data_IF_679447324640
#
_entry.id   IF_679447324640
#
_cell.length_a   1.000
_cell.length_b   1.000
_cell.length_c   1.000
_cell.angle_alpha   90.00
_cell.angle_beta   90.00
_cell.angle_gamma   90.00
#
_symmetry.space_group_name_H-M   'P 1'
#
loop_
_entity.id
_entity.type
_entity.pdbx_description
1 polymer ?
#
# COMPACT_ATOMS: atom_id res chain seq x y z
N UNK A 1 -31.43 -20.16 15.16
CA UNK A 1 -31.53 -19.85 13.54
C UNK A 1 -31.31 -18.10 13.41
N UNK A 2 -31.22 -17.77 12.71
CA UNK A 2 -31.23 -16.04 12.31
C UNK A 2 -31.47 -16.21 11.53
N UNK A 3 -32.71 -15.20 11.47
CA UNK A 3 -33.98 -14.62 10.25
C UNK A 3 -33.43 -13.05 10.18
N UNK A 4 -33.14 -12.43 8.70
CA UNK A 4 -32.62 -11.61 8.19
C UNK A 4 -34.21 -11.15 7.41
N UNK A 5 -34.19 -9.57 8.04
CA UNK A 5 -35.50 -9.13 7.25
C UNK A 5 -34.94 -7.63 6.24
N UNK A 6 -35.94 -7.20 5.32
CA UNK A 6 -35.39 -6.09 5.19
C UNK A 6 -36.49 -5.17 4.76
N UNK A 7 -36.36 -3.73 5.75
CA UNK A 7 -37.87 -3.04 5.17
C UNK A 7 -37.88 -2.19 4.08
N UNK A 8 -39.11 -1.68 3.80
CA UNK A 8 -39.42 -0.98 2.69
C UNK A 8 -38.26 0.28 2.16
N UNK A 9 -37.59 0.42 2.91
CA UNK A 9 -36.29 1.26 3.23
C UNK A 9 -35.06 0.93 2.47
N UNK A 10 -34.88 -0.72 2.02
CA UNK A 10 -33.76 -1.42 1.92
C UNK A 10 -33.20 -1.86 3.05
N UNK A 11 -33.04 -1.43 4.48
CA UNK A 11 -32.47 -1.95 5.59
C UNK A 11 -32.26 -3.09 6.02
N UNK A 12 -31.19 -3.81 6.22
CA UNK A 12 -31.45 -5.27 6.64
C UNK A 12 -31.26 -5.40 7.64
N UNK A 13 -32.39 -6.02 8.59
CA UNK A 13 -32.06 -5.95 10.16
C UNK A 13 -32.34 -7.36 10.65
N UNK A 14 -31.47 -7.77 10.88
CA UNK A 14 -30.85 -9.21 11.46
C UNK A 14 -31.63 -9.63 12.91
N UNK A 15 -32.44 -10.78 13.47
CA UNK A 15 -32.87 -10.95 14.46
C UNK A 15 -32.69 -12.54 14.84
N UNK A 16 -32.23 -12.60 16.33
CA UNK A 16 -31.41 -13.41 16.20
C UNK A 16 -30.48 -13.09 17.21
N UNK A 17 -29.91 -14.00 18.35
CA UNK A 17 -28.57 -13.67 18.65
C UNK A 17 -27.37 -14.85 17.88
N UNK A 18 -26.40 -14.16 17.46
CA UNK A 18 -25.56 -14.63 16.58
C UNK A 18 -24.86 -16.07 17.51
N UNK A 19 -24.82 -16.72 18.12
CA UNK A 19 -24.19 -18.34 18.79
C UNK A 19 -23.60 -18.70 17.73
N UNK A 20 -22.10 -18.32 17.79
CA UNK A 20 -21.29 -18.96 16.74
C UNK A 20 -20.20 -17.77 16.11
N UNK A 21 -20.54 -16.24 16.54
CA UNK A 21 -19.41 -15.68 16.30
C UNK A 21 -19.01 -15.06 17.59
N UNK A 22 -18.16 -15.70 18.13
CA UNK A 22 -17.21 -15.00 18.87
C UNK A 22 -16.35 -14.14 18.82
N UNK A 23 -17.14 -12.89 19.06
CA UNK A 23 -16.02 -11.71 18.73
C UNK A 23 -15.33 -11.48 19.87
N UNK A 24 -15.11 -12.54 20.70
CA UNK A 24 -14.53 -12.12 21.81
C UNK A 24 -13.14 -13.15 21.46
N UNK A 25 -13.08 -14.09 20.44
CA UNK A 25 -12.26 -14.82 20.27
C UNK A 25 -11.36 -14.58 19.02
N UNK A 26 -11.05 -13.64 18.67
CA UNK A 26 -10.38 -12.63 17.47
C UNK A 26 -8.92 -12.85 17.71
N UNK A 27 -8.00 -13.13 17.72
CA UNK A 27 -7.07 -12.61 18.81
C UNK A 27 -6.77 -11.13 18.16
N UNK A 28 -6.35 -9.80 19.73
CA UNK A 28 -6.12 -8.82 19.18
C UNK A 28 -5.45 -8.24 18.32
N UNK A 29 -6.11 -7.84 16.72
CA UNK A 29 -5.11 -7.18 15.76
C UNK A 29 -4.16 -6.20 16.35
N UNK A 30 -2.83 -6.74 15.45
CA UNK A 30 -1.22 -5.93 16.08
C UNK A 30 -1.78 -5.02 15.31
N UNK A 31 -2.28 -3.46 15.40
CA UNK A 31 -2.25 -2.45 14.90
C UNK A 31 -0.49 -1.96 13.82
N UNK A 32 -0.42 -1.64 12.81
CA UNK A 32 0.63 -1.59 12.11
C UNK A 32 1.57 -0.09 12.95
N UNK A 33 2.47 -0.28 12.64
CA UNK A 33 4.16 0.51 13.52
C UNK A 33 3.39 1.94 12.97
N UNK A 34 2.95 2.97 13.42
CA UNK A 34 2.96 4.47 13.63
C UNK A 34 3.69 5.13 12.08
N UNK A 35 5.15 4.74 12.13
CA UNK A 35 5.89 5.05 11.46
C UNK A 35 6.37 4.63 9.75
N UNK A 36 5.79 3.42 9.92
CA UNK A 36 5.81 2.45 8.88
C UNK A 36 4.56 2.47 8.02
N UNK A 37 3.60 3.22 8.73
CA UNK A 37 1.98 3.01 8.37
C UNK A 37 2.58 4.45 7.47
N UNK A 38 3.00 5.65 7.98
CA UNK A 38 2.40 6.93 7.72
C UNK A 38 3.92 7.10 6.51
N UNK A 39 5.04 6.42 6.53
CA UNK A 39 6.09 6.58 5.64
C UNK A 39 5.39 6.11 3.95
N UNK A 40 4.76 4.59 4.29
CA UNK A 40 4.85 3.95 3.37
C UNK A 40 3.63 4.23 2.58
N UNK A 41 2.48 4.28 3.24
CA UNK A 41 1.10 4.44 3.09
C UNK A 41 0.46 6.22 2.89
N UNK A 42 1.14 7.05 3.63
CA UNK A 42 0.36 8.50 3.24
C UNK A 42 1.63 9.27 2.45
N UNK A 43 2.83 9.43 3.50
CA UNK A 43 3.47 10.33 2.71
C UNK A 43 4.74 9.84 1.50
N UNK A 44 4.94 8.59 1.11
CA UNK A 44 5.33 8.41 0.14
C UNK A 44 4.93 8.73 -1.09
N UNK A 45 3.21 7.89 -1.18
CA UNK A 45 2.34 8.03 -2.48
C UNK A 45 2.01 9.90 -2.44
N UNK A 46 2.07 10.22 -1.21
CA UNK A 46 1.71 11.98 -1.29
C UNK A 46 2.82 12.83 -2.51
N UNK A 47 3.84 12.60 -1.88
CA UNK A 47 5.06 12.93 -2.51
C UNK A 47 4.74 12.76 -4.08
N UNK A 48 5.03 11.43 -4.35
CA UNK A 48 5.53 10.37 -5.63
C UNK A 48 4.12 11.55 -6.62
N UNK A 49 2.83 11.19 -5.98
CA UNK A 49 1.95 11.89 -7.11
C UNK A 49 1.92 13.24 -7.20
N UNK A 50 2.22 13.79 -5.68
CA UNK A 50 1.91 15.15 -6.06
C UNK A 50 3.12 15.95 -6.94
N UNK A 51 4.50 14.99 -6.89
CA UNK A 51 5.19 15.98 -7.79
C UNK A 51 6.02 14.85 -8.23
N UNK A 52 5.66 14.77 -9.19
CA UNK A 52 6.04 13.33 -10.02
C UNK A 52 7.29 13.54 -10.73
N UNK A 53 7.44 14.58 -11.43
CA UNK A 53 9.09 14.99 -11.93
C UNK A 53 10.13 15.37 -11.05
N UNK A 54 9.38 15.60 -10.07
CA UNK A 54 10.71 16.02 -9.18
C UNK A 54 11.08 14.71 -8.20
N UNK A 55 10.47 13.58 -8.21
CA UNK A 55 10.35 12.33 -7.24
C UNK A 55 10.75 11.49 -7.86
N UNK A 56 10.44 12.06 -9.86
CA UNK A 56 11.72 10.80 -10.71
C UNK A 56 12.92 10.99 -10.23
N UNK A 57 13.05 12.34 -11.07
CA UNK A 57 14.47 12.58 -11.20
C UNK A 57 15.37 12.31 -9.58
N UNK A 58 14.47 13.01 -8.47
CA UNK A 58 15.41 12.34 -6.76
C UNK A 58 15.94 11.14 -6.89
N UNK A 59 14.90 9.90 -7.11
CA UNK A 59 14.60 8.68 -6.98
C UNK A 59 15.28 7.74 -8.08
N UNK A 60 15.38 8.55 -8.42
CA UNK A 60 16.73 7.65 -10.08
C UNK A 60 17.85 8.40 -10.37
N UNK A 61 18.57 9.12 -8.72
CA UNK A 61 19.67 9.35 -9.21
C UNK A 61 20.79 8.89 -8.28
N UNK A 62 21.77 8.30 -8.34
CA UNK A 62 22.78 7.72 -7.67
C UNK A 62 23.16 8.25 -6.20
N UNK A 63 22.57 9.11 -5.85
CA UNK A 63 21.85 9.75 -4.38
C UNK A 63 20.64 8.73 -3.94
N UNK A 64 19.87 8.71 -4.52
CA UNK A 64 18.26 8.46 -4.60
C UNK A 64 18.73 7.03 -2.65
N UNK A 65 19.11 6.47 -2.61
CA UNK A 65 19.17 5.53 -1.21
C UNK A 65 19.38 6.73 0.11
N UNK A 66 20.66 7.76 0.33
CA UNK A 66 20.39 8.37 0.72
C UNK A 66 19.14 9.31 1.00
N UNK A 67 18.64 9.93 -0.14
CA UNK A 67 17.84 10.83 -0.45
C UNK A 67 16.32 9.92 0.53
N UNK A 68 15.91 8.55 0.05
CA UNK A 68 15.21 7.75 0.83
C UNK A 68 15.24 7.45 2.08
N UNK A 69 16.72 7.56 3.01
CA UNK A 69 16.78 7.24 4.25
C UNK A 69 16.43 8.23 4.94
N UNK A 70 16.76 9.60 4.42
CA UNK A 70 16.50 11.04 4.78
C UNK A 70 15.23 11.62 4.88
N UNK A 71 14.23 10.89 4.00
CA UNK A 71 13.18 11.15 3.85
C UNK A 71 12.27 10.34 4.96
N UNK A 72 12.85 8.96 5.24
CA UNK A 72 11.89 8.21 6.38
C UNK A 72 12.35 8.76 7.95
N UNK A 73 13.54 9.64 7.90
CA UNK A 73 13.96 9.61 9.42
C UNK A 73 13.09 11.11 9.12
N UNK A 74 12.86 12.18 8.50
CA UNK A 74 12.24 12.68 8.18
C UNK A 74 10.14 12.79 8.63
N UNK A 75 10.17 11.67 8.55
CA UNK A 75 8.44 11.08 8.71
C UNK A 75 8.53 11.10 9.90
N UNK A 76 9.53 9.88 10.70
CA UNK A 76 9.53 9.88 11.56
C UNK A 76 9.65 11.09 12.90
N UNK A 77 10.83 12.08 12.67
CA UNK A 77 10.94 12.91 13.32
C UNK A 77 9.67 13.67 13.89
N UNK A 78 8.41 13.81 13.68
CA UNK A 78 7.30 14.51 13.83
C UNK A 78 6.49 13.42 14.66
N UNK A 79 6.75 11.82 15.41
CA UNK A 79 6.31 10.73 15.81
C UNK A 79 7.16 11.09 17.63
N UNK A 80 6.47 10.39 18.28
CA UNK A 80 6.88 9.96 19.24
C UNK A 80 8.12 9.08 19.57
N UNK A 81 8.90 9.28 20.38
CA UNK A 81 10.58 8.77 20.35
C UNK A 81 10.37 7.15 20.17
N UNK A 82 9.17 6.77 20.77
CA UNK A 82 9.31 5.63 21.31
C UNK A 82 8.16 4.34 19.77
N UNK A 83 7.27 5.55 19.19
CA UNK A 83 6.95 5.07 17.63
C UNK A 83 8.38 5.34 16.49
N UNK A 84 9.11 6.01 16.78
CA UNK A 84 10.51 6.31 16.03
C UNK A 84 11.11 5.10 15.47
N UNK A 85 11.27 4.73 14.10
CA UNK A 85 11.65 3.37 13.46
C UNK A 85 13.23 3.78 12.98
N UNK A 86 14.35 3.06 12.96
CA UNK A 86 15.30 3.09 12.50
C UNK A 86 14.72 2.46 11.47
N UNK A 87 15.79 2.79 10.10
CA UNK A 87 15.92 2.40 8.04
C UNK A 87 16.39 1.75 8.47
N UNK A 88 16.89 0.43 9.39
CA UNK A 88 17.58 -1.11 8.81
C UNK A 88 16.27 -1.56 7.86
N UNK A 89 16.52 -2.30 7.06
CA UNK A 89 15.30 -3.21 5.83
C UNK A 89 14.87 -2.13 5.22
N UNK A 90 15.47 -0.91 5.21
CA UNK A 90 14.96 0.15 4.45
C UNK A 90 15.69 0.37 3.10
N UNK A 91 15.75 -0.35 2.09
CA UNK A 91 15.81 0.24 0.49
C UNK A 91 15.59 0.41 -0.32
N UNK A 92 16.70 0.97 -1.53
CA UNK A 92 16.05 1.36 -2.62
C UNK A 92 17.13 0.53 -3.92
N UNK A 93 16.02 0.05 -5.22
CA UNK A 93 16.42 -0.37 -5.83
C UNK A 93 16.21 0.47 -7.47
N UNK A 94 16.65 0.52 -8.27
CA UNK A 94 15.96 1.06 -9.50
C UNK A 94 15.96 0.28 -10.82
N UNK A 95 15.07 -0.26 -11.75
CA UNK A 95 15.12 -0.49 -12.96
C UNK A 95 14.37 0.12 -14.24
N UNK A 96 14.71 0.15 -15.73
CA UNK A 96 14.20 0.22 -16.52
C UNK A 96 13.52 -0.92 -17.35
N UNK A 97 12.44 -0.69 -17.52
CA UNK A 97 11.64 -2.33 -17.86
C UNK A 97 10.50 -1.64 -18.88
N UNK A 98 10.98 -2.11 -20.32
CA UNK A 98 9.93 -1.36 -21.27
C UNK A 98 9.83 0.19 -21.62
N UNK A 99 11.26 0.79 -21.12
CA UNK A 99 11.12 1.98 -21.38
C UNK A 99 10.95 3.16 -19.99
N UNK A 100 10.19 2.18 -18.80
CA UNK A 100 9.64 2.81 -17.32
C UNK A 100 11.08 2.63 -16.86
N UNK A 101 10.89 3.43 -15.93
CA UNK A 101 11.69 3.31 -14.69
C UNK A 101 10.64 2.65 -13.66
N UNK A 102 11.15 1.88 -12.94
CA UNK A 102 10.80 1.19 -11.81
C UNK A 102 11.71 1.38 -10.65
N UNK A 103 11.14 2.32 -9.62
CA UNK A 103 11.23 2.38 -8.51
C UNK A 103 11.10 1.52 -7.07
N UNK A 104 11.97 0.80 -6.79
CA UNK A 104 11.46 -0.30 -6.28
C UNK A 104 12.11 -0.08 -4.58
N UNK A 105 11.28 -0.08 -3.48
CA UNK A 105 11.28 0.21 -2.33
C UNK A 105 11.14 -0.69 -1.03
N UNK A 106 12.18 -1.87 -0.83
CA UNK A 106 11.46 -2.50 0.16
C UNK A 106 11.85 -1.68 1.83
N UNK A 107 11.40 -2.47 2.80
CA UNK A 107 11.08 -1.62 3.95
C UNK A 107 11.42 -2.96 4.83
N UNK A 108 11.66 -2.20 6.30
CA UNK A 108 11.21 -3.17 7.57
C UNK A 108 10.86 -4.06 7.74
N UNK A 109 11.19 -5.05 7.89
CA UNK A 109 9.84 -6.35 7.82
C UNK A 109 8.38 -5.82 8.50
N UNK A 110 7.34 -6.34 7.86
CA UNK A 110 6.40 -6.05 8.18
C UNK A 110 5.56 -6.78 9.37
N UNK A 111 5.52 -6.35 10.43
CA UNK A 111 4.81 -7.29 11.63
C UNK A 111 3.41 -6.98 12.10
N UNK A 112 2.66 -6.05 11.26
CA UNK A 112 1.57 -6.18 11.69
C UNK A 112 0.38 -5.87 9.91
N UNK A 113 -0.73 -6.28 9.77
CA UNK A 113 -1.59 -6.07 8.79
C UNK A 113 -1.26 -4.51 7.76
N UNK A 114 -1.56 -4.05 7.17
CA UNK A 114 -1.54 -3.21 6.51
C UNK A 114 0.07 -2.34 6.72
N UNK A 115 0.94 -3.49 7.21
CA UNK A 115 2.75 -2.86 6.57
C UNK A 115 2.73 -3.26 5.44
N UNK A 116 3.90 -2.34 4.74
CA UNK A 116 4.57 -2.59 3.38
C UNK A 116 5.79 -3.86 3.44
N UNK A 117 5.75 -4.87 2.78
CA UNK A 117 6.97 -5.12 2.40
C UNK A 117 8.06 -4.62 0.95
N UNK A 118 6.95 -3.98 0.43
CA UNK A 118 7.64 -3.48 -1.28
C UNK A 118 7.07 -2.11 -1.27
N UNK A 119 7.05 -1.10 -2.11
CA UNK A 119 6.29 -0.56 -2.77
C UNK A 119 7.46 -0.24 -4.31
N UNK A 120 6.71 0.07 -5.42
CA UNK A 120 7.12 0.18 -6.59
C UNK A 120 6.17 1.06 -7.17
N UNK A 121 7.36 2.17 -7.81
CA UNK A 121 6.88 3.36 -8.37
C UNK A 121 7.52 3.43 -9.86
N UNK A 122 6.12 3.38 -10.73
CA UNK A 122 6.34 3.43 -12.02
C UNK A 122 6.21 4.70 -12.89
N UNK A 123 7.18 4.84 -13.44
CA UNK A 123 6.87 6.27 -13.73
C UNK A 123 7.62 6.49 -15.55
N UNK A 124 7.22 7.57 -16.71
CA UNK A 124 7.99 7.80 -17.68
C UNK A 124 8.44 9.08 -17.22
N UNK A 125 9.62 9.45 -17.04
CA UNK A 125 10.83 10.33 -17.31
C UNK A 125 10.28 11.61 -18.34
N UNK A 126 9.75 10.97 -19.52
CA UNK A 126 8.99 12.27 -20.59
C UNK A 126 7.78 12.53 -20.21
N UNK A 127 6.65 12.15 -19.24
CA UNK A 127 5.67 12.17 -19.39
C UNK A 127 5.20 11.55 -17.73
N UNK A 128 5.56 12.51 -17.01
CA UNK A 128 5.71 12.52 -15.29
C UNK A 128 4.57 11.44 -14.59
N UNK A 129 3.88 13.07 -15.02
CA UNK A 129 2.31 12.81 -14.53
C UNK A 129 1.55 11.35 -15.20
N UNK A 130 2.01 9.99 -16.00
CA UNK A 130 1.35 8.98 -15.62
C UNK A 130 2.23 8.40 -14.67
N UNK A 131 3.20 8.74 -13.74
CA UNK A 131 3.69 7.95 -12.33
C UNK A 131 2.49 6.98 -11.52
N UNK A 132 2.56 5.76 -11.30
CA UNK A 132 2.00 5.20 -10.45
C UNK A 132 2.29 4.36 -9.68
N UNK A 133 1.75 4.03 -8.31
CA UNK A 133 2.27 3.95 -7.27
C UNK A 133 1.91 2.72 -6.60
N UNK A 134 2.50 1.44 -6.21
CA UNK A 134 1.92 0.41 -5.92
C UNK A 134 2.72 -0.06 -4.36
N UNK A 135 1.91 -0.73 -3.86
CA UNK A 135 2.41 -1.25 -2.31
C UNK A 135 2.35 -2.71 -2.39
N UNK A 136 3.35 -3.62 -1.84
CA UNK A 136 2.60 -5.06 -1.51
C UNK A 136 2.61 -5.18 0.40
N UNK A 137 1.26 -5.27 0.63
CA UNK A 137 0.73 -4.81 1.94
C UNK A 137 0.99 -6.30 2.77
N UNK A 138 1.41 -6.12 3.93
CA UNK A 138 1.08 -7.57 4.65
C UNK A 138 -0.32 -7.69 4.67
N UNK A 139 -0.76 -9.19 5.07
CA UNK A 139 -2.20 -9.26 5.05
C UNK A 139 -2.36 -10.45 5.89
N UNK A 140 -4.01 -10.69 6.79
CA UNK A 140 -4.15 -11.97 7.31
C UNK A 140 -4.14 -12.73 6.15
N UNK A 141 -3.52 -14.28 6.29
CA UNK A 141 -3.57 -15.38 5.52
C UNK A 141 -5.00 -15.84 5.26
N UNK A 142 -5.73 -15.88 4.65
CA UNK A 142 -7.35 -16.46 4.11
C UNK A 142 -7.40 -16.59 2.38
N UNK A 143 -8.45 -17.28 2.48
CA UNK A 143 -8.20 -17.70 0.64
C UNK A 143 -8.36 -16.13 -0.43
N UNK A 144 -8.52 -15.19 -0.10
CA UNK A 144 -8.46 -14.29 -0.70
C UNK A 144 -7.14 -13.83 -1.13
N UNK A 145 -6.20 -14.29 0.16
CA UNK A 145 -4.79 -13.86 0.63
C UNK A 145 -4.15 -15.28 1.04
N UNK A 146 -3.70 -15.88 -0.14
CA UNK A 146 -3.03 -17.40 0.20
C UNK A 146 -1.62 -16.67 0.54
N UNK A 147 -1.11 -15.99 0.36
CA UNK A 147 0.81 -15.74 0.65
C UNK A 147 0.49 -14.81 1.74
N UNK A 148 -0.72 -14.14 2.52
CA UNK A 148 -0.73 -13.10 3.41
C UNK A 148 -0.08 -11.63 2.69
N UNK A 149 -0.97 -11.37 1.47
CA UNK A 149 -0.25 -9.86 0.98
C UNK A 149 -1.15 -9.81 0.05
N UNK A 150 -1.28 -8.40 0.23
CA UNK A 150 -2.01 -7.71 -0.93
C UNK A 150 -1.24 -6.60 -1.91
N UNK A 151 -1.55 -6.77 -3.43
CA UNK A 151 -0.80 -5.51 -4.08
C UNK A 151 -2.05 -4.65 -4.37
N UNK A 152 -1.84 -3.38 -4.00
CA UNK A 152 -2.81 -2.42 -4.30
C UNK A 152 -1.81 -1.17 -4.98
N UNK A 153 -2.79 0.12 -5.36
CA UNK A 153 -1.95 1.45 -5.98
C UNK A 153 -3.10 2.68 -5.33
N UNK A 154 -2.32 3.08 -5.29
CA UNK A 154 -2.83 4.69 -4.84
C UNK A 154 -2.60 5.55 -6.33
N UNK A 155 -3.82 6.43 -6.39
CA UNK A 155 -3.77 7.43 -7.41
C UNK A 155 -4.33 8.87 -6.39
N UNK A 156 -4.57 9.62 -7.28
CA UNK A 156 -4.82 11.25 -6.81
C UNK A 156 -6.61 11.30 -5.80
N UNK A 157 -7.24 9.78 -6.20
CA UNK A 157 -8.33 9.87 -6.20
C UNK A 157 -8.63 8.84 -4.48
N UNK A 158 -7.89 7.76 -4.72
CA UNK A 158 -8.15 6.42 -3.60
C UNK A 158 -6.89 5.59 -4.02
N UNK A 159 -7.47 4.09 -3.32
CA UNK A 159 -6.67 3.12 -3.59
C UNK A 159 -7.51 1.85 -3.97
N UNK A 160 -7.08 1.15 -4.88
CA UNK A 160 -6.97 -0.05 -5.28
C UNK A 160 -6.88 -1.01 -5.13
N UNK A 161 -7.09 -1.94 -4.80
CA UNK A 161 -6.80 -3.46 -4.22
C UNK A 161 -7.07 -4.38 -5.82
N UNK A 162 -5.71 -5.08 -5.98
CA UNK A 162 -6.17 -6.35 -6.92
C UNK A 162 -5.94 -7.90 -6.93
N UNK A 163 -6.66 -8.28 -7.26
CA UNK A 163 -6.96 -9.54 -7.71
C UNK A 163 -5.49 -10.71 -7.76
N UNK A 164 -4.51 -10.02 -7.34
CA UNK A 164 -3.02 -10.52 -7.28
C UNK A 164 -2.81 -11.85 -5.71
N UNK A 165 -2.04 -12.65 -6.24
CA UNK A 165 -1.87 -13.72 -5.47
C UNK A 165 -0.30 -13.65 -5.49
N UNK A 166 0.83 -13.04 -4.34
CA UNK A 166 2.03 -12.75 -4.52
C UNK A 166 2.63 -13.34 -3.29
N UNK A 167 3.87 -14.29 -3.66
CA UNK A 167 4.59 -14.46 -2.60
C UNK A 167 5.85 -13.22 -2.12
N UNK A 168 6.64 -12.79 -0.85
CA UNK A 168 7.04 -11.65 -0.75
C UNK A 168 8.52 -11.88 -1.65
N UNK A 169 8.48 -11.81 -3.01
CA UNK A 169 9.38 -11.55 -3.81
C UNK A 169 9.41 -10.40 -4.66
N UNK A 170 10.67 -9.47 -4.47
CA UNK A 170 10.84 -8.48 -5.76
C UNK A 170 10.35 -8.58 -7.27
N UNK A 171 10.89 -9.94 -7.46
CA UNK A 171 10.62 -10.14 -9.01
C UNK A 171 8.98 -10.73 -9.25
N UNK A 172 8.54 -11.33 -8.42
CA UNK A 172 6.74 -11.67 -8.92
C UNK A 172 6.28 -10.66 -8.26
N UNK A 173 7.06 -9.05 -7.79
CA UNK A 173 6.01 -7.85 -7.45
C UNK A 173 6.27 -7.39 -8.87
N UNK A 174 7.14 -6.83 -9.36
CA UNK A 174 7.97 -6.29 -10.57
C UNK A 174 7.16 -7.11 -11.92
N UNK A 175 6.76 -8.27 -12.01
CA UNK A 175 5.63 -9.29 -12.96
C UNK A 175 4.43 -8.66 -12.62
N UNK A 176 4.04 -8.96 -12.10
CA UNK A 176 2.54 -8.77 -11.39
C UNK A 176 2.17 -7.35 -11.61
N UNK A 177 3.05 -6.37 -11.20
CA UNK A 177 2.67 -4.70 -11.41
C UNK A 177 2.96 -4.60 -13.13
N UNK A 178 3.70 -4.83 -13.75
CA UNK A 178 3.61 -5.02 -15.28
C UNK A 178 2.47 -5.52 -16.06
N UNK A 179 1.71 -6.85 -15.46
CA UNK A 179 0.32 -7.44 -15.51
C UNK A 179 -0.29 -6.52 -15.71
N UNK A 180 -0.04 -5.85 -14.64
CA UNK A 180 -1.45 -5.04 -13.81
C UNK A 180 -1.65 -3.27 -15.08
N UNK A 181 0.43 -3.22 -15.58
CA UNK A 181 0.11 -1.63 -16.22
C UNK A 181 -0.68 -2.25 -17.91
N UNK A 182 -0.19 -3.86 -18.25
CA UNK A 182 -1.42 -4.47 -19.46
C UNK A 182 -2.08 -4.78 -18.94
N UNK A 183 -3.35 -4.35 -18.05
CA UNK A 183 -4.56 -4.25 -17.84
C UNK A 183 -5.25 -6.22 -17.49
N UNK A 184 -4.13 -7.26 -17.75
CA UNK A 184 -4.67 -8.31 -17.03
C UNK A 184 -4.91 -9.00 -15.64
N UNK A 185 -4.97 -7.95 -15.09
CA UNK A 185 -5.37 -7.72 -13.37
C UNK A 185 -6.45 -7.48 -13.37
N UNK A 186 -7.74 -7.78 -12.53
CA UNK A 186 -9.20 -7.39 -12.21
C UNK A 186 -8.78 -6.89 -10.79
N UNK A 187 -9.03 -5.02 -10.68
CA UNK A 187 -9.33 -4.67 -9.59
C UNK A 187 -10.16 -5.25 -8.40
N UNK A 188 -10.08 -5.26 -7.80
CA UNK A 188 -11.21 -6.15 -6.26
C UNK A 188 -11.65 -5.22 -5.61
N UNK A 189 -11.23 -4.26 -5.38
CA UNK A 189 -12.05 -3.12 -4.29
C UNK A 189 -11.13 -1.75 -4.93
N UNK A 190 -12.01 -0.43 -5.12
CA UNK A 190 -11.63 0.56 -4.69
C UNK A 190 -12.28 1.14 -3.71
N UNK A 191 -11.32 2.09 -3.24
CA UNK A 191 -11.70 2.90 -1.84
C UNK A 191 -11.41 4.44 -2.43
N UNK A 192 -12.69 5.51 -2.32
CA UNK A 192 -12.54 7.06 -2.46
C UNK A 192 -12.14 7.62 -1.02
N UNK A 193 -10.28 8.13 -0.70
CA UNK A 193 -9.78 8.33 -0.18
C UNK A 193 -10.04 10.08 -0.30
N UNK A 194 -10.76 10.50 -0.91
CA UNK A 194 -10.62 11.91 -0.61
C UNK A 194 -11.56 12.42 0.17
N UNK A 195 -12.68 11.72 0.95
CA UNK A 195 -13.57 12.09 2.20
C UNK A 195 -12.53 12.18 3.20
N UNK A 196 -11.29 11.80 3.04
CA UNK A 196 -10.08 11.33 4.26
C UNK A 196 -9.23 12.59 3.85
N UNK A 197 -9.45 14.11 3.51
CA UNK A 197 -8.28 14.50 3.01
C UNK A 197 -7.35 14.62 2.05
N UNK A 198 -7.29 13.12 1.26
CA UNK A 198 -6.69 12.52 0.69
C UNK A 198 -6.51 13.62 -0.37
N UNK A 199 -5.66 14.20 -1.15
CA UNK A 199 -5.35 15.11 -2.07
C UNK A 199 -6.24 16.34 -2.31
N UNK A 200 -6.71 16.62 -0.77
CA UNK A 200 -7.94 17.79 -1.26
C UNK A 200 -6.97 18.81 -1.11
N UNK A 201 -7.35 19.40 -2.79
CA UNK A 201 -7.27 20.83 -3.25
C UNK A 201 -8.29 21.50 -2.78
#
# INVERSE_FOLDING_TARGET
MVEGSVDDSGNIFVEGNPSGLNINEAPPRKEPRTHHFKFGKLMLPLVALSQPEMFLRTFTDDRAEGALRNFWNNVGAELPKDEQMRPEGLSLSNKIIDGLDYIIISFPVPEAPNELFFTVIVGDKNNPDTLRVFGLENALKNEAYKYGTILVEWDKKGRYTYKAQLEVSEEQLIDTVGEVLKKKIEVRTFTDMRPYGWFSG
#
